data_IF_640719603456
#
_entry.id   IF_640719603456
#
_cell.length_a   1.000
_cell.length_b   1.000
_cell.length_c   1.000
_cell.angle_alpha   90.00
_cell.angle_beta   90.00
_cell.angle_gamma   90.00
#
_symmetry.space_group_name_H-M   'P 1'
#
loop_
_entity.id
_entity.type
_entity.pdbx_description
1 polymer ?
#
# COMPACT_ATOMS: atom_id res chain seq x y z
N UNK A 1 22.50 -9.58 2.38
CA UNK A 1 22.68 -9.21 3.88
C UNK A 1 23.23 -7.31 4.29
N UNK A 2 23.05 -6.87 2.98
CA UNK A 2 23.73 -5.46 2.99
C UNK A 2 22.93 -4.65 4.20
N UNK A 3 21.86 -4.96 3.89
CA UNK A 3 20.91 -3.77 4.91
C UNK A 3 20.63 -4.29 6.09
N UNK A 4 20.77 -5.32 6.94
CA UNK A 4 21.38 -6.01 7.80
C UNK A 4 23.03 -5.75 8.57
N UNK A 5 23.75 -6.37 7.28
CA UNK A 5 25.39 -5.62 7.88
C UNK A 5 25.45 -4.36 7.81
N UNK A 6 24.88 -2.99 6.89
CA UNK A 6 24.86 -1.90 7.32
C UNK A 6 24.05 -1.03 8.59
N UNK A 7 23.18 -2.06 9.49
CA UNK A 7 22.58 -1.57 10.88
C UNK A 7 21.25 -0.94 10.35
N UNK A 8 20.76 -1.05 9.06
CA UNK A 8 19.50 -0.49 8.72
C UNK A 8 17.95 -1.09 9.66
N UNK A 9 18.53 -1.17 10.59
CA UNK A 9 17.17 -1.81 11.33
C UNK A 9 16.17 -0.67 12.34
N UNK A 10 16.87 0.48 11.99
CA UNK A 10 16.02 1.53 12.98
C UNK A 10 14.37 1.73 12.11
N UNK A 11 13.42 2.32 12.78
CA UNK A 11 12.18 2.59 12.05
C UNK A 11 12.06 3.84 11.26
N UNK A 12 11.44 3.09 9.54
CA UNK A 12 11.48 3.97 8.86
C UNK A 12 10.19 5.37 8.95
N UNK A 13 10.32 6.36 8.09
CA UNK A 13 8.80 6.91 8.12
C UNK A 13 7.65 6.05 7.85
N UNK A 14 6.25 6.31 8.27
CA UNK A 14 6.01 5.97 8.51
C UNK A 14 4.88 5.92 7.16
N UNK A 15 5.59 6.78 6.35
CA UNK A 15 4.84 6.25 4.41
C UNK A 15 5.78 5.30 3.68
N UNK A 16 7.12 5.05 4.09
CA UNK A 16 7.34 4.16 3.95
C UNK A 16 9.37 4.73 3.71
N UNK A 17 10.28 3.89 3.47
CA UNK A 17 11.30 4.84 2.29
C UNK A 17 11.60 5.61 1.53
N UNK A 18 11.55 7.15 1.07
CA UNK A 18 11.41 8.03 0.24
C UNK A 18 11.90 7.15 -1.49
N UNK A 19 13.57 6.42 -0.77
CA UNK A 19 13.80 5.76 -2.16
C UNK A 19 12.64 4.96 -2.76
N UNK A 20 12.48 4.10 -1.73
CA UNK A 20 11.27 2.97 -1.71
C UNK A 20 10.11 3.47 -3.08
N UNK A 21 9.50 4.49 -2.52
CA UNK A 21 8.48 5.50 -2.87
C UNK A 21 8.56 5.89 -4.07
N UNK A 22 9.93 6.56 -4.70
CA UNK A 22 10.52 6.65 -6.07
C UNK A 22 10.65 5.61 -6.98
N UNK A 23 11.17 4.20 -5.98
CA UNK A 23 10.86 3.46 -7.16
C UNK A 23 9.76 2.24 -7.19
N UNK A 24 8.52 2.53 -6.69
CA UNK A 24 7.58 2.41 -6.64
C UNK A 24 6.59 3.12 -7.73
N UNK A 25 6.61 4.46 -7.98
CA UNK A 25 6.46 5.64 -8.53
C UNK A 25 7.10 5.66 -9.84
N UNK A 26 7.91 5.17 -9.89
CA UNK A 26 8.77 4.68 -11.44
C UNK A 26 8.14 3.34 -12.16
N UNK A 27 8.22 2.06 -11.11
CA UNK A 27 7.45 1.02 -11.73
C UNK A 27 6.49 1.07 -12.19
N UNK A 28 5.07 2.09 -11.41
CA UNK A 28 4.45 1.95 -12.05
C UNK A 28 4.06 2.65 -13.03
N UNK A 29 4.98 4.14 -13.56
CA UNK A 29 5.42 4.58 -14.82
C UNK A 29 5.30 4.21 -15.72
N UNK A 30 6.29 3.20 -15.22
CA UNK A 30 7.17 2.67 -16.65
C UNK A 30 6.23 1.08 -16.95
N UNK A 31 5.35 0.65 -16.03
CA UNK A 31 4.91 -0.95 -16.24
C UNK A 31 3.34 -0.45 -16.91
N UNK A 32 2.30 0.44 -16.16
CA UNK A 32 1.42 0.81 -16.76
C UNK A 32 0.58 2.38 -17.24
N UNK A 33 1.74 2.82 -17.55
CA UNK A 33 2.00 4.65 -18.18
C UNK A 33 1.32 5.55 -17.01
N UNK A 34 1.26 5.10 -15.67
CA UNK A 34 0.61 5.50 -14.77
C UNK A 34 1.77 6.60 -13.72
N UNK A 35 1.45 7.81 -13.66
CA UNK A 35 2.00 8.97 -12.88
C UNK A 35 1.55 9.21 -11.27
N UNK A 36 2.52 8.85 -10.44
CA UNK A 36 2.25 8.80 -9.06
C UNK A 36 3.29 9.85 -8.03
N UNK A 37 3.05 11.23 -7.69
CA UNK A 37 4.04 11.55 -6.85
C UNK A 37 4.31 10.65 -5.79
N UNK A 38 5.59 10.32 -5.79
CA UNK A 38 6.25 9.77 -4.50
C UNK A 38 6.58 10.57 -3.37
N UNK A 39 6.38 11.46 -2.98
CA UNK A 39 5.89 12.26 -1.99
C UNK A 39 5.04 12.61 -0.97
N UNK A 40 3.81 12.16 -1.36
CA UNK A 40 2.24 12.26 -1.42
C UNK A 40 0.97 11.13 -1.47
N UNK A 41 1.42 10.48 -3.06
CA UNK A 41 0.47 9.66 -3.40
C UNK A 41 0.98 8.36 -3.75
N UNK A 42 2.01 7.76 -2.56
CA UNK A 42 2.56 6.33 -2.05
C UNK A 42 2.65 6.44 -0.88
N UNK A 43 2.23 5.10 -0.26
CA UNK A 43 2.62 4.43 1.04
C UNK A 43 2.98 3.06 0.62
N UNK A 44 4.19 2.66 1.31
CA UNK A 44 4.49 1.55 1.98
C UNK A 44 4.27 0.64 3.17
N UNK A 45 3.19 -0.34 2.32
CA UNK A 45 2.51 -1.49 4.20
C UNK A 45 2.96 -2.80 3.70
N UNK A 46 3.02 -3.12 5.68
CA UNK A 46 3.34 -4.70 5.46
C UNK A 46 2.31 -5.58 4.39
N UNK A 47 2.29 -5.21 3.38
CA UNK A 47 1.85 -6.31 2.57
C UNK A 47 0.93 -5.76 1.83
N UNK A 48 0.32 -6.77 0.85
CA UNK A 48 -1.06 -6.02 0.09
C UNK A 48 -2.56 -6.04 1.39
N UNK A 49 -2.36 -7.18 1.93
CA UNK A 49 -3.67 -7.25 2.96
C UNK A 49 -3.58 -6.01 4.14
N UNK A 50 -2.27 -5.33 4.83
CA UNK A 50 -2.63 -4.36 5.10
C UNK A 50 -3.01 -2.82 4.35
N UNK A 51 -2.39 -2.98 3.09
CA UNK A 51 -2.75 -1.60 2.02
C UNK A 51 -4.34 -1.86 1.91
N UNK A 52 -5.36 -2.90 2.01
CA UNK A 52 -6.37 -2.91 1.26
C UNK A 52 -7.28 -2.70 2.77
N UNK A 53 -6.51 -3.30 4.24
CA UNK A 53 -7.25 -2.96 5.59
C UNK A 53 -6.92 -1.13 5.88
N UNK A 54 -6.08 -0.98 5.41
CA UNK A 54 -6.06 1.05 5.86
C UNK A 54 -6.92 1.60 4.63
N UNK A 55 -6.91 1.41 3.22
CA UNK A 55 -7.67 2.14 2.36
C UNK A 55 -9.42 1.73 2.83
N UNK A 56 -9.79 0.83 3.15
CA UNK A 56 -11.22 0.42 3.69
C UNK A 56 -11.44 1.25 4.68
N UNK A 57 -10.99 1.25 6.01
CA UNK A 57 -10.99 1.71 6.73
C UNK A 57 -10.96 3.50 7.24
N UNK A 58 -9.86 4.09 6.17
CA UNK A 58 -10.54 5.18 5.50
C UNK A 58 -11.26 5.97 4.96
N UNK A 59 -11.79 4.87 4.01
CA UNK A 59 -12.65 5.77 2.58
C UNK A 59 -14.09 5.18 2.81
N UNK A 60 -14.13 3.82 3.49
CA UNK A 60 -15.65 3.54 4.11
C UNK A 60 -16.36 4.23 5.73
N UNK A 61 -17.60 4.59 5.67
CA UNK A 61 -18.38 4.94 6.16
C UNK A 61 -19.69 4.28 6.39
N UNK A 62 -20.02 4.50 8.15
CA UNK A 62 -21.35 4.15 7.30
C UNK A 62 -22.43 3.71 6.65
N UNK A 63 -23.21 3.20 6.38
CA UNK A 63 -24.21 2.78 5.20
C UNK A 63 -23.36 2.38 3.87
N UNK A 64 -21.79 2.60 3.91
CA UNK A 64 -21.22 2.23 2.38
C UNK A 64 -21.83 0.95 1.80
N UNK A 65 -22.21 0.73 0.64
CA UNK A 65 -21.99 -0.62 -0.25
C UNK A 65 -20.62 -1.28 -0.56
N UNK A 66 -20.30 -1.87 -0.92
CA UNK A 66 -19.18 -2.48 -1.27
C UNK A 66 -19.30 -3.79 -2.48
N UNK A 67 -19.12 -3.54 -3.59
CA UNK A 67 -19.30 -4.63 -4.60
C UNK A 67 -18.37 -5.74 -4.59
N UNK A 68 -18.43 -6.64 -4.73
CA UNK A 68 -17.13 -7.96 -4.66
C UNK A 68 -17.54 -9.24 -5.47
N UNK A 69 -16.98 -8.16 -7.06
CA UNK A 69 -17.62 -9.54 -7.91
C UNK A 69 -16.78 -11.01 -7.73
N UNK A 70 -17.46 -11.96 -7.57
CA UNK A 70 -17.03 -13.40 -7.54
C UNK A 70 -16.43 -14.12 -8.66
N UNK A 71 -15.43 -15.18 -8.45
CA UNK A 71 -14.61 -15.07 -7.24
C UNK A 71 -14.18 -14.30 -6.20
N UNK A 72 -14.32 -14.52 -5.38
CA UNK A 72 -13.48 -13.06 -4.43
C UNK A 72 -12.03 -13.73 -3.63
N UNK A 73 -11.05 -12.59 -3.33
CA UNK A 73 -10.27 -12.86 -2.19
C UNK A 73 -10.87 -13.02 -1.26
N UNK A 74 -10.67 -14.61 -0.35
CA UNK A 74 -11.60 -14.46 1.52
C UNK A 74 -11.06 -13.46 2.49
N UNK A 75 -9.62 -12.76 2.31
CA UNK A 75 -9.47 -11.45 2.52
C UNK A 75 -10.46 -10.26 2.83
N UNK A 76 -11.50 -9.92 1.26
CA UNK A 76 -11.69 -8.91 1.15
C UNK A 76 -12.93 -8.87 2.46
N UNK A 77 -13.83 -9.59 2.79
CA UNK A 77 -14.91 -9.45 3.44
C UNK A 77 -15.30 -9.14 4.88
N UNK A 78 -13.85 -9.90 5.26
CA UNK A 78 -13.66 -9.51 6.86
C UNK A 78 -13.09 -8.16 7.05
N UNK A 79 -12.54 -7.38 6.26
CA UNK A 79 -12.22 -5.98 6.50
C UNK A 79 -12.79 -5.13 6.12
N UNK A 80 -14.30 -5.18 5.61
CA UNK A 80 -15.52 -4.13 5.42
C UNK A 80 -16.29 -4.18 6.67
N UNK A 81 -16.45 -3.01 7.22
CA UNK A 81 -16.87 -2.47 7.86
C UNK A 81 -17.60 -1.52 8.33
#
# INVERSE_FOLDING_TARGET
>A
IDAISSNQTVYTPNAGLPTLREAASNYVKLKYGLTYDSSNEIIVTVGASQALDVTFRTILTEDCEVILPAPIYPGYAPIIT
#
